data_IF_741300225755
#
_entry.id   IF_741300225755
#
_cell.length_a   1.000
_cell.length_b   1.000
_cell.length_c   1.000
_cell.angle_alpha   90.00
_cell.angle_beta   90.00
_cell.angle_gamma   90.00
#
_symmetry.space_group_name_H-M   'P 1'
#
loop_
_entity.id
_entity.type
_entity.pdbx_description
1 polymer ?
#
# COMPACT_ATOMS: atom_id res chain seq x y z
N UNK A 1 8.51 28.37 15.57
CA UNK A 1 8.26 28.29 14.52
C UNK A 1 8.64 26.78 13.53
N UNK A 2 8.46 25.91 14.57
CA UNK A 2 9.16 24.30 14.16
C UNK A 2 7.47 23.64 14.03
N UNK A 3 6.50 23.91 14.09
CA UNK A 3 5.29 23.12 14.37
C UNK A 3 4.75 22.69 12.86
N UNK A 4 5.28 23.58 11.74
CA UNK A 4 4.44 23.87 10.57
C UNK A 4 5.35 22.47 9.18
N UNK A 5 6.38 22.24 9.62
CA UNK A 5 7.06 21.98 9.09
C UNK A 5 6.25 20.05 8.94
N UNK A 6 6.57 19.20 9.77
CA UNK A 6 6.27 17.79 10.05
C UNK A 6 4.52 17.65 9.24
N UNK A 7 3.78 18.57 9.48
CA UNK A 7 1.95 18.25 9.15
C UNK A 7 2.09 18.64 7.39
N UNK A 8 2.86 19.41 6.67
CA UNK A 8 2.68 19.35 5.44
C UNK A 8 3.36 18.34 4.49
N UNK A 9 4.49 17.64 5.43
CA UNK A 9 4.85 16.27 4.34
C UNK A 9 4.08 15.03 4.87
N UNK A 10 3.55 14.67 6.13
CA UNK A 10 1.93 13.71 6.36
C UNK A 10 1.45 13.94 5.38
N UNK A 11 0.63 15.09 5.43
CA UNK A 11 -0.14 15.57 4.03
C UNK A 11 -0.19 15.16 3.03
N UNK A 12 0.92 15.19 2.50
CA UNK A 12 1.65 14.83 1.06
C UNK A 12 1.64 13.13 0.94
N UNK A 13 2.32 12.88 1.88
CA UNK A 13 2.30 11.03 1.93
C UNK A 13 0.67 10.61 2.17
N UNK A 14 -0.06 11.16 2.85
CA UNK A 14 -1.28 10.64 2.66
C UNK A 14 -2.59 11.13 1.76
N UNK A 15 -1.83 12.11 0.96
CA UNK A 15 -2.62 12.94 0.20
C UNK A 15 -2.14 12.14 -1.41
N UNK A 16 -0.84 11.35 -1.73
CA UNK A 16 -0.32 10.60 -2.21
C UNK A 16 -0.62 9.15 -2.35
N UNK A 17 -0.99 8.74 -0.89
CA UNK A 17 -1.45 7.66 -0.57
C UNK A 17 -3.51 7.57 -1.12
N UNK A 18 -4.12 8.49 -1.05
CA UNK A 18 -5.56 8.98 -0.98
C UNK A 18 -5.36 8.82 -2.79
N UNK A 19 -4.36 9.82 -3.66
CA UNK A 19 -4.55 9.50 -4.97
C UNK A 19 -4.59 8.33 -5.85
N UNK A 20 -4.01 7.02 -5.20
CA UNK A 20 -3.44 5.58 -5.04
C UNK A 20 -4.64 5.10 -5.16
N UNK A 21 -5.92 5.84 -4.81
CA UNK A 21 -7.40 4.71 -4.35
C UNK A 21 -8.62 6.22 -5.56
N UNK A 22 -8.02 7.02 -6.32
CA UNK A 22 -9.06 7.38 -7.02
C UNK A 22 -8.37 6.44 -8.17
N UNK A 23 -9.41 5.13 -8.65
CA UNK A 23 -9.90 4.51 -9.89
C UNK A 23 -10.00 5.49 -11.07
N UNK A 24 -9.93 5.40 -11.79
CA UNK A 24 -10.32 6.40 -13.28
C UNK A 24 -11.74 5.99 -13.61
N UNK A 25 -12.47 6.72 -13.10
CA UNK A 25 -14.16 6.74 -13.89
C UNK A 25 -13.92 6.67 -15.18
N UNK A 26 -14.05 5.92 -16.37
CA UNK A 26 -14.70 5.99 -17.84
C UNK A 26 -15.30 7.80 -17.86
N UNK A 27 -13.96 7.64 -18.88
CA UNK A 27 -14.27 9.46 -19.02
C UNK A 27 -15.84 9.19 -20.53
N UNK A 28 -16.86 9.19 -20.35
CA UNK A 28 -18.04 9.27 -21.09
C UNK A 28 -17.93 10.46 -21.46
N UNK A 29 -17.17 10.65 -22.51
CA UNK A 29 -17.37 12.17 -23.51
C UNK A 29 -18.71 12.24 -23.85
N UNK A 30 -19.32 13.28 -22.16
CA UNK A 30 -21.38 13.65 -23.41
C UNK A 30 -20.27 15.17 -24.26
N UNK A 31 -20.34 14.77 -25.26
CA UNK A 31 -20.55 16.53 -26.04
C UNK A 31 -21.94 17.07 -26.01
N UNK A 32 -22.14 17.90 -25.25
CA UNK A 32 -22.91 18.90 -25.24
C UNK A 32 -22.56 20.49 -25.35
N UNK A 33 -22.88 20.79 -26.73
CA UNK A 33 -22.60 22.10 -27.12
C UNK A 33 -24.28 22.65 -26.72
N UNK A 34 -23.64 23.85 -26.02
CA UNK A 34 -24.51 24.83 -26.01
C UNK A 34 -23.78 26.51 -26.85
N UNK A 35 -24.64 26.07 -27.18
CA UNK A 35 -24.82 27.41 -28.45
C UNK A 35 -24.87 28.83 -27.81
N UNK A 36 -24.16 29.87 -28.11
CA UNK A 36 -24.39 31.29 -27.90
C UNK A 36 -23.43 32.03 -28.94
N UNK A 37 -24.38 32.59 -29.80
CA UNK A 37 -24.35 33.50 -31.32
C UNK A 37 -23.67 34.61 -30.47
N UNK A 38 -22.77 34.94 -31.68
CA UNK A 38 -22.46 36.07 -32.04
C UNK A 38 -22.24 35.92 -33.25
N UNK A 39 -22.52 37.16 -34.26
CA UNK A 39 -22.76 37.80 -35.79
C UNK A 39 -21.27 38.28 -36.06
N UNK A 40 -20.85 37.93 -37.63
CA UNK A 40 -20.47 39.17 -38.31
C UNK A 40 -19.58 37.92 -40.07
N UNK A 41 -20.94 38.00 -40.93
CA UNK A 41 -20.02 37.54 -41.89
C UNK A 41 -19.66 38.97 -43.19
N UNK A 42 -18.93 38.63 -44.70
CA UNK A 42 -19.07 37.60 -45.38
C UNK A 42 -18.13 37.32 -46.13
N UNK A 43 -18.26 36.00 -46.62
CA UNK A 43 -18.23 36.32 -48.24
C UNK A 43 -16.86 36.11 -49.26
N UNK A 44 -16.71 35.59 -50.38
CA UNK A 44 -17.02 34.76 -51.04
C UNK A 44 -15.51 33.98 -51.91
N UNK A 45 -16.17 32.50 -52.29
CA UNK A 45 -15.37 32.48 -53.67
C UNK A 45 -14.73 31.05 -53.80
N UNK A 46 -14.92 29.82 -54.80
CA UNK A 46 -14.46 29.19 -55.90
C UNK A 46 -14.17 28.05 -55.45
N UNK A 47 -14.36 26.68 -56.05
CA UNK A 47 -15.17 26.23 -56.44
C UNK A 47 -15.46 24.58 -56.54
N UNK A 48 -16.46 23.86 -56.91
CA UNK A 48 -16.82 22.86 -57.76
C UNK A 48 -15.61 21.56 -58.66
N UNK A 49 -16.17 20.83 -57.74
CA UNK A 49 -16.55 19.33 -59.07
C UNK A 49 -15.70 18.13 -58.26
N UNK A 50 -16.50 17.24 -58.45
CA UNK A 50 -17.82 16.61 -59.10
C UNK A 50 -18.08 15.16 -58.29
N UNK A 51 -19.00 14.98 -58.29
CA UNK A 51 -19.89 13.50 -58.13
C UNK A 51 -19.31 12.48 -59.13
N UNK A 52 -20.19 11.39 -58.51
CA UNK A 52 -20.62 10.04 -59.19
C UNK A 52 -20.40 8.68 -58.56
N UNK A 53 -21.65 8.49 -56.85
CA UNK A 53 -22.69 7.38 -58.35
C UNK A 53 -21.40 5.90 -58.00
N UNK A 54 -22.39 5.02 -57.04
CA UNK A 54 -22.79 3.92 -57.50
C UNK A 54 -23.70 2.98 -56.27
N UNK A 55 -25.08 3.18 -56.72
CA UNK A 55 -25.82 2.31 -56.19
C UNK A 55 -25.94 0.81 -56.09
N UNK A 56 -25.97 0.10 -55.80
CA UNK A 56 -26.45 -1.43 -56.29
C UNK A 56 -26.94 -2.62 -55.44
N UNK A 57 -28.34 -2.52 -55.27
CA UNK A 57 -29.47 -3.00 -54.78
C UNK A 57 -28.53 -4.55 -55.23
N UNK A 58 -29.23 -5.92 -54.43
CA UNK A 58 -29.90 -6.73 -54.89
C UNK A 58 -30.30 -7.69 -53.78
N UNK A 59 -31.28 -8.25 -53.42
CA UNK A 59 -32.45 -8.59 -53.41
C UNK A 59 -32.58 -10.09 -52.55
N UNK A 60 -33.89 -9.89 -51.93
CA UNK A 60 -34.28 -10.95 -51.57
C UNK A 60 -35.00 -11.60 -52.35
N UNK A 61 -35.19 -13.04 -52.84
CA UNK A 61 -36.49 -13.57 -52.82
C UNK A 61 -36.11 -15.38 -52.38
N UNK A 62 -36.84 -16.51 -52.03
CA UNK A 62 -37.17 -17.48 -52.53
C UNK A 62 -36.80 -18.72 -52.37
N UNK A 63 -36.44 -19.34 -51.15
CA UNK A 63 -37.53 -21.11 -51.34
C UNK A 63 -37.96 -21.27 -50.29
N UNK A 64 -39.86 -21.15 -50.11
CA UNK A 64 -40.12 -22.33 -49.34
C UNK A 64 -40.52 -22.92 -50.65
N UNK A 65 -40.91 -24.43 -50.29
CA UNK A 65 -41.76 -25.61 -50.04
C UNK A 65 -41.21 -26.98 -50.11
N UNK A 66 -42.21 -27.92 -49.60
CA UNK A 66 -42.79 -28.69 -49.51
C UNK A 66 -41.45 -30.34 -48.88
N UNK A 67 -41.69 -30.29 -47.95
CA UNK A 67 -42.91 -31.53 -47.57
C UNK A 67 -43.58 -32.33 -46.53
N UNK A 68 -44.62 -32.24 -46.77
CA UNK A 68 -46.11 -32.83 -45.15
C UNK A 68 -45.77 -34.62 -45.90
N UNK A 69 -45.02 -35.28 -44.32
CA UNK A 69 -45.20 -36.68 -44.24
C UNK A 69 -45.96 -36.96 -42.92
N UNK A 70 -46.93 -37.95 -42.99
CA UNK A 70 -47.41 -38.15 -41.80
C UNK A 70 -47.04 -39.43 -41.79
N UNK A 71 -47.45 -39.58 -40.20
CA UNK A 71 -46.69 -41.21 -40.00
C UNK A 71 -46.70 -41.44 -38.37
N UNK A 72 -47.43 -41.92 -37.71
CA UNK A 72 -48.19 -42.04 -36.71
C UNK A 72 -47.15 -43.49 -36.04
N UNK A 73 -46.23 -43.55 -35.01
CA UNK A 73 -46.03 -44.75 -33.92
C UNK A 73 -45.80 -44.28 -33.02
N UNK A 74 -46.10 -45.20 -31.62
CA UNK A 74 -46.03 -45.42 -30.40
C UNK A 74 -44.54 -45.35 -30.13
N UNK A 75 -44.09 -45.45 -28.72
CA UNK A 75 -42.48 -45.58 -28.50
C UNK A 75 -42.60 -46.79 -27.79
N UNK A 76 -40.93 -47.84 -28.26
CA UNK A 76 -40.40 -48.26 -27.60
C UNK A 76 -38.99 -47.92 -26.98
N UNK A 77 -38.81 -48.08 -25.97
CA UNK A 77 -37.74 -48.05 -24.64
C UNK A 77 -36.78 -49.00 -25.31
N UNK A 78 -35.67 -48.11 -25.77
CA UNK A 78 -34.66 -48.43 -26.04
C UNK A 78 -33.60 -47.84 -25.32
N UNK A 79 -32.53 -48.33 -24.67
CA UNK A 79 -31.05 -48.18 -23.71
C UNK A 79 -30.19 -46.96 -23.94
N UNK A 80 -30.13 -46.23 -23.53
CA UNK A 80 -29.37 -45.42 -23.76
C UNK A 80 -28.19 -45.83 -23.22
N UNK A 81 -27.42 -46.37 -24.40
CA UNK A 81 -25.73 -46.56 -24.26
C UNK A 81 -24.89 -45.20 -24.55
N UNK A 82 -25.11 -44.63 -23.22
CA UNK A 82 -24.21 -43.00 -23.67
C UNK A 82 -22.86 -43.29 -23.82
N UNK A 83 -22.72 -43.61 -25.09
CA UNK A 83 -21.16 -43.72 -25.41
C UNK A 83 -20.57 -41.90 -25.16
N UNK A 84 -20.00 -41.88 -24.13
CA UNK A 84 -18.82 -40.89 -23.78
C UNK A 84 -17.95 -40.90 -24.97
N UNK A 85 -18.10 -40.31 -25.92
CA UNK A 85 -16.84 -39.42 -26.93
C UNK A 85 -15.87 -39.00 -25.53
N UNK A 86 -14.89 -39.77 -25.15
CA UNK A 86 -13.81 -38.95 -24.54
C UNK A 86 -13.16 -37.65 -25.30
N UNK A 87 -13.09 -36.85 -24.83
CA UNK A 87 -12.51 -35.72 -25.68
C UNK A 87 -10.87 -36.01 -25.77
N UNK A 88 -10.06 -36.00 -26.18
CA UNK A 88 -8.98 -36.44 -26.14
C UNK A 88 -8.71 -34.90 -24.93
N UNK A 89 -8.01 -35.89 -24.24
CA UNK A 89 -7.02 -34.74 -22.66
C UNK A 89 -5.60 -34.17 -23.38
N UNK A 90 -6.21 -33.24 -24.60
CA UNK A 90 -4.86 -32.68 -24.64
C UNK A 90 -4.33 -32.26 -23.62
N UNK A 91 -3.47 -33.04 -22.93
CA UNK A 91 -2.54 -32.42 -21.79
C UNK A 91 -1.47 -31.84 -21.91
N UNK A 92 -1.76 -30.42 -22.70
CA UNK A 92 -0.64 -29.47 -22.95
C UNK A 92 0.18 -29.36 -21.60
N UNK A 93 1.68 -29.08 -21.79
CA UNK A 93 2.60 -28.85 -20.69
C UNK A 93 1.92 -28.20 -19.54
N UNK A 94 1.45 -28.37 -18.24
CA UNK A 94 1.06 -27.46 -16.90
C UNK A 94 1.25 -26.59 -17.09
N UNK A 95 0.89 -25.54 -17.86
CA UNK A 95 1.30 -24.07 -17.39
C UNK A 95 1.36 -23.79 -16.13
N UNK A 96 2.49 -23.32 -15.67
CA UNK A 96 2.93 -22.78 -14.53
C UNK A 96 1.56 -21.76 -13.78
N UNK A 97 1.05 -21.69 -12.95
CA UNK A 97 0.10 -20.93 -12.54
C UNK A 97 0.92 -19.27 -12.63
N UNK A 98 2.13 -19.21 -11.96
CA UNK A 98 2.76 -17.76 -11.63
C UNK A 98 3.78 -17.57 -12.78
N UNK A 99 3.98 -16.56 -12.83
CA UNK A 99 5.64 -15.95 -13.36
C UNK A 99 6.56 -15.13 -12.79
N UNK A 100 7.72 -16.20 -12.79
CA UNK A 100 8.62 -15.41 -11.85
C UNK A 100 9.33 -14.25 -12.57
N UNK A 101 9.81 -12.86 -11.60
CA UNK A 101 10.24 -12.22 -11.79
C UNK A 101 12.11 -11.61 -10.86
N UNK A 102 12.68 -11.61 -11.70
CA UNK A 102 13.73 -10.93 -10.69
C UNK A 102 14.28 -9.55 -11.14
N UNK A 103 14.53 -8.93 -10.42
CA UNK A 103 14.91 -7.21 -10.43
C UNK A 103 15.84 -6.50 -9.73
N UNK A 104 16.46 -6.10 -10.53
CA UNK A 104 17.72 -4.90 -9.59
C UNK A 104 17.36 -3.70 -10.00
N UNK A 105 17.69 -2.34 -8.67
CA UNK A 105 17.08 -1.35 -9.01
C UNK A 105 18.28 -0.19 -8.01
N UNK A 106 18.82 0.89 -9.01
CA UNK A 106 19.12 1.59 -7.96
C UNK A 106 18.89 2.88 -7.97
N UNK A 107 19.11 3.27 -6.32
CA UNK A 107 17.81 4.33 -6.26
C UNK A 107 18.52 5.99 -5.41
N UNK A 108 19.41 6.45 -6.13
CA UNK A 108 19.35 8.05 -5.53
C UNK A 108 18.53 8.93 -4.70
N UNK A 109 18.69 9.16 -4.03
CA UNK A 109 17.46 10.39 -3.06
C UNK A 109 18.18 11.39 -2.49
N UNK A 110 17.19 12.38 -2.27
CA UNK A 110 17.86 13.35 -1.26
C UNK A 110 16.34 12.81 0.29
N UNK A 111 17.91 13.66 1.04
CA UNK A 111 17.67 13.41 2.36
C UNK A 111 16.83 14.58 2.85
N UNK A 112 15.73 14.60 3.61
CA UNK A 112 14.89 15.98 3.72
C UNK A 112 15.13 15.81 5.01
N UNK A 113 16.10 17.04 5.77
CA UNK A 113 16.52 17.70 6.96
C UNK A 113 15.38 17.96 7.75
N UNK A 114 15.45 17.13 8.43
CA UNK A 114 13.76 16.97 9.22
C UNK A 114 14.12 17.21 10.76
N UNK A 115 15.50 17.00 11.21
CA UNK A 115 16.39 17.39 12.51
C UNK A 115 17.76 18.00 11.82
N UNK A 116 18.50 18.68 13.37
CA UNK A 116 19.54 19.48 13.36
C UNK A 116 20.47 18.21 13.01
N UNK A 117 20.40 17.24 13.58
CA UNK A 117 21.61 16.41 12.59
C UNK A 117 21.58 15.97 11.43
N UNK A 118 20.74 16.00 10.71
CA UNK A 118 20.27 16.01 9.43
C UNK A 118 21.04 16.85 8.55
N UNK A 119 20.56 18.22 9.14
CA UNK A 119 21.21 19.44 8.60
C UNK A 119 22.68 20.29 9.09
N UNK A 120 23.23 19.38 9.72
CA UNK A 120 24.47 19.36 10.22
C UNK A 120 25.01 19.28 11.03
N UNK A 121 24.47 19.15 12.53
CA UNK A 121 24.77 19.17 13.16
C UNK A 121 25.29 17.64 13.33
N UNK A 122 26.18 17.51 13.06
CA UNK A 122 26.89 15.97 13.09
C UNK A 122 28.50 15.89 13.33
N UNK A 123 28.86 14.98 13.46
CA UNK A 123 30.74 14.81 13.41
C UNK A 123 31.37 15.23 11.36
N UNK A 124 30.51 15.13 10.39
CA UNK A 124 30.77 15.80 9.65
C UNK A 124 30.82 17.03 9.29
N UNK A 125 30.45 17.57 10.06
CA UNK A 125 30.20 19.02 9.70
C UNK A 125 29.22 19.47 8.84
N UNK A 126 28.34 18.48 8.55
CA UNK A 126 27.90 18.78 6.91
C UNK A 126 26.34 18.81 6.60
N UNK A 127 25.52 19.22 5.99
CA UNK A 127 24.23 18.45 6.03
C UNK A 127 24.19 17.17 5.32
N UNK A 128 23.56 16.09 5.71
CA UNK A 128 23.43 14.79 4.90
C UNK A 128 22.27 14.74 4.20
N UNK A 129 22.65 15.31 2.98
CA UNK A 129 21.19 15.31 2.04
C UNK A 129 21.05 13.90 0.71
N UNK A 130 22.33 13.41 0.48
CA UNK A 130 22.02 12.29 -0.16
C UNK A 130 21.76 10.75 0.70
N UNK A 131 21.23 10.06 -0.16
CA UNK A 131 21.01 8.69 0.16
C UNK A 131 21.14 7.81 -1.29
N UNK A 132 21.70 6.82 -0.99
CA UNK A 132 22.49 5.69 -2.67
C UNK A 132 21.70 4.48 -1.69
N UNK A 133 21.10 3.76 -2.51
CA UNK A 133 20.74 2.16 -2.12
C UNK A 133 20.30 1.76 -3.42
N UNK A 134 20.78 0.24 -3.44
CA UNK A 134 21.10 -1.06 -4.34
C UNK A 134 20.01 -1.70 -3.96
N UNK A 135 18.75 -2.48 -4.73
CA UNK A 135 17.94 -2.91 -4.27
C UNK A 135 18.10 -4.14 -5.27
N UNK A 136 18.09 -5.58 -4.82
CA UNK A 136 17.57 -6.75 -5.28
C UNK A 136 16.09 -7.60 -4.72
N UNK A 137 15.51 -8.03 -5.99
CA UNK A 137 14.10 -7.94 -5.90
C UNK A 137 13.40 -9.72 -6.59
N UNK A 138 12.87 -10.38 -5.72
CA UNK A 138 12.19 -11.18 -6.38
C UNK A 138 10.65 -11.02 -6.18
N UNK A 139 10.17 -11.06 -7.21
CA UNK A 139 8.80 -11.25 -7.81
C UNK A 139 7.88 -12.05 -8.27
N UNK A 140 7.01 -13.03 -8.08
CA UNK A 140 5.66 -13.62 -8.92
C UNK A 140 4.88 -12.46 -9.35
N UNK A 141 4.00 -12.71 -10.36
CA UNK A 141 2.64 -12.29 -10.76
C UNK A 141 1.82 -13.80 -11.12
N UNK A 142 0.04 -13.34 -11.03
CA UNK A 142 -0.70 -14.45 -11.94
C UNK A 142 -0.72 -14.18 -13.02
N UNK A 143 -0.35 -15.72 -13.99
CA UNK A 143 -0.32 -15.12 -15.46
C UNK A 143 -1.50 -14.39 -16.10
N UNK A 144 -1.35 -13.67 -16.94
CA UNK A 144 -2.57 -13.23 -17.91
C UNK A 144 -3.58 -13.73 -18.19
N UNK A 145 -4.75 -13.58 -18.09
CA UNK A 145 -6.16 -14.33 -18.10
C UNK A 145 -6.24 -15.54 -16.89
N UNK A 146 -5.20 -15.60 -15.99
CA UNK A 146 -6.13 -16.61 -14.87
C UNK A 146 -6.71 -15.91 -14.30
N UNK A 147 -7.83 -16.52 -13.20
CA UNK A 147 -8.93 -16.17 -12.43
C UNK A 147 -8.58 -14.89 -11.57
N UNK A 148 -7.14 -15.07 -10.88
CA UNK A 148 -6.37 -14.06 -10.32
C UNK A 148 -6.15 -12.70 -11.03
N UNK A 149 -5.38 -13.01 -11.94
CA UNK A 149 -5.31 -11.80 -13.05
C UNK A 149 -6.61 -11.27 -13.10
N UNK A 150 -7.34 -11.89 -13.65
CA UNK A 150 -8.85 -11.11 -14.28
C UNK A 150 -9.51 -10.21 -12.94
N UNK A 151 -9.06 -10.39 -11.78
CA UNK A 151 -9.81 -9.67 -10.17
C UNK A 151 -8.47 -8.86 -10.17
N UNK A 152 -7.63 -9.03 -9.79
CA UNK A 152 -6.61 -7.92 -9.72
C UNK A 152 -5.66 -7.14 -10.66
N UNK A 153 -5.94 -7.87 -11.94
CA UNK A 153 -5.56 -6.75 -13.10
C UNK A 153 -3.96 -6.73 -13.00
N UNK A 154 -3.08 -8.04 -12.95
CA UNK A 154 -1.45 -8.01 -13.30
C UNK A 154 -0.78 -7.48 -12.07
N UNK A 155 -1.30 -7.81 -10.65
CA UNK A 155 -0.53 -7.61 -9.76
C UNK A 155 0.79 -8.64 -9.72
N UNK A 156 1.76 -7.95 -9.09
CA UNK A 156 2.86 -8.56 -8.81
C UNK A 156 3.01 -8.28 -7.15
N UNK A 157 3.80 -9.52 -6.54
CA UNK A 157 4.40 -9.16 -5.24
C UNK A 157 5.71 -10.33 -4.96
N UNK A 158 6.91 -9.77 -4.11
CA UNK A 158 7.47 -10.37 -3.32
C UNK A 158 8.25 -10.37 -2.26
N UNK A 159 9.46 -10.32 -1.93
CA UNK A 159 10.50 -10.34 -1.37
C UNK A 159 12.12 -9.37 -2.08
N UNK A 160 12.32 -8.51 -1.12
CA UNK A 160 13.28 -7.44 -1.80
C UNK A 160 14.38 -7.49 -0.68
N UNK A 161 15.72 -7.48 -1.32
CA UNK A 161 16.76 -6.95 -0.19
C UNK A 161 17.39 -5.70 -0.77
N UNK A 162 17.85 -4.86 0.24
CA UNK A 162 18.31 -3.55 0.02
C UNK A 162 19.63 -3.20 0.74
N UNK A 163 20.58 -2.46 -0.04
CA UNK A 163 21.66 -1.84 0.83
C UNK A 163 21.41 -0.55 0.91
N UNK A 164 21.78 0.28 1.83
CA UNK A 164 21.55 1.56 2.22
C UNK A 164 22.97 2.43 2.37
N UNK A 165 23.02 3.71 1.46
CA UNK A 165 24.78 4.15 2.12
C UNK A 165 24.18 5.67 2.14
N UNK A 166 24.28 6.45 3.53
CA UNK A 166 23.63 7.65 3.98
C UNK A 166 24.90 8.56 3.67
N UNK A 167 26.17 8.02 2.96
CA UNK A 167 27.24 9.11 3.56
C UNK A 167 27.96 9.25 4.80
N UNK A 168 27.44 8.31 5.94
CA UNK A 168 27.63 8.85 7.01
C UNK A 168 27.49 7.61 8.15
N UNK A 169 28.68 6.86 7.65
CA UNK A 169 28.76 5.14 8.28
C UNK A 169 29.28 5.00 10.00
N UNK A 170 30.16 6.39 9.77
CA UNK A 170 30.45 6.55 11.46
C UNK A 170 29.28 6.56 12.18
N UNK A 171 28.23 7.51 12.31
CA UNK A 171 27.16 8.04 12.90
C UNK A 171 25.57 7.45 12.83
N UNK A 172 25.73 6.71 11.34
CA UNK A 172 23.99 6.39 10.63
C UNK A 172 24.57 4.67 10.34
N UNK A 173 25.87 4.78 9.86
CA UNK A 173 26.25 3.04 9.49
C UNK A 173 25.24 2.55 8.20
N UNK A 174 26.09 1.88 7.68
CA UNK A 174 24.97 1.37 6.07
C UNK A 174 23.56 0.41 6.44
N UNK A 175 22.71 1.05 6.50
CA UNK A 175 22.11 -0.62 6.96
C UNK A 175 21.53 -0.93 5.66
N UNK A 176 21.12 -2.57 5.71
CA UNK A 176 20.49 -3.52 4.93
C UNK A 176 19.29 -3.70 5.63
N UNK A 177 18.24 -3.82 4.13
CA UNK A 177 17.20 -3.77 4.51
C UNK A 177 16.46 -5.35 3.08
N UNK A 178 15.35 -6.20 4.80
CA UNK A 178 14.60 -6.82 3.61
C UNK A 178 12.92 -6.51 3.95
N UNK A 179 12.31 -6.55 2.71
CA UNK A 179 10.64 -6.12 2.81
C UNK A 179 10.58 -6.91 1.75
N UNK A 180 8.85 -7.13 2.25
CA UNK A 180 7.76 -7.73 1.21
C UNK A 180 7.34 -6.14 0.46
N UNK A 181 6.92 -6.72 -0.67
CA UNK A 181 6.92 -5.48 -1.98
C UNK A 181 5.46 -6.17 -2.61
N UNK A 182 4.81 -5.05 -3.37
CA UNK A 182 3.48 -5.05 -4.11
C UNK A 182 3.21 -3.85 -4.64
N UNK A 183 3.29 -4.56 -6.46
CA UNK A 183 2.95 -3.28 -7.38
C UNK A 183 2.31 -4.00 -8.40
N UNK A 184 1.71 -2.71 -9.31
CA UNK A 184 0.51 -3.05 -9.91
C UNK A 184 0.48 -1.86 -10.95
N UNK A 185 0.09 -2.59 -12.31
CA UNK A 185 -0.12 -1.06 -13.50
C UNK A 185 -1.46 -0.30 -13.30
N UNK A 186 -0.90 1.11 -13.19
CA UNK A 186 -1.89 1.50 -12.96
C UNK A 186 -2.39 2.01 -14.59
N UNK A 187 -1.50 2.33 -15.42
CA UNK A 187 -2.27 2.72 -17.26
C UNK A 187 -1.21 1.94 -17.55
N UNK A 188 -1.69 1.70 -18.87
CA UNK A 188 -0.77 1.54 -20.38
C UNK A 188 -0.91 2.72 -21.29
N UNK A 189 0.22 2.88 -21.14
CA UNK A 189 0.15 4.35 -22.17
C UNK A 189 1.04 4.03 -23.54
N UNK A 190 1.57 2.91 -23.74
CA UNK A 190 1.48 2.08 -25.05
C UNK A 190 2.06 0.61 -25.13
N UNK A 191 1.87 0.01 -26.46
CA UNK A 191 2.21 -1.08 -26.33
C UNK A 191 3.40 -2.09 -25.71
N UNK A 192 4.60 -1.15 -25.50
CA UNK A 192 5.88 -1.68 -24.50
C UNK A 192 5.76 -0.46 -23.37
N UNK A 193 4.94 0.45 -22.91
CA UNK A 193 4.92 1.10 -21.89
C UNK A 193 4.17 1.42 -20.80
N UNK A 194 4.10 1.55 -19.68
CA UNK A 194 3.23 1.24 -18.58
C UNK A 194 3.34 2.21 -17.33
N UNK A 195 2.64 3.19 -16.83
CA UNK A 195 2.68 3.42 -15.39
C UNK A 195 2.33 2.60 -13.99
N UNK A 196 3.09 2.46 -13.40
CA UNK A 196 3.03 1.54 -12.66
C UNK A 196 2.69 1.86 -11.38
N UNK A 197 2.62 1.28 -9.86
CA UNK A 197 3.18 1.82 -8.63
C UNK A 197 3.82 0.50 -7.97
N UNK A 198 4.43 1.25 -6.86
CA UNK A 198 4.81 -0.19 -6.10
C UNK A 198 4.61 0.33 -4.73
N UNK A 199 4.43 -0.50 -3.42
CA UNK A 199 4.94 -0.31 -2.10
C UNK A 199 5.45 -1.45 -1.49
N UNK A 200 6.79 -0.43 -0.34
CA UNK A 200 7.34 -1.56 0.02
C UNK A 200 7.15 -1.50 1.53
N UNK A 201 7.46 -2.32 2.25
CA UNK A 201 7.28 -2.56 3.98
C UNK A 201 8.33 -3.66 4.51
N UNK A 202 8.82 -3.34 5.06
CA UNK A 202 10.29 -4.18 5.76
C UNK A 202 10.63 -3.72 6.97
N UNK A 203 11.64 -4.57 7.17
CA UNK A 203 12.92 -4.05 8.41
C UNK A 203 14.09 -3.99 7.58
N UNK A 204 14.78 -2.88 8.36
CA UNK A 204 16.39 -2.08 8.14
C UNK A 204 17.00 -2.51 9.71
N UNK A 205 18.49 -3.17 8.90
CA UNK A 205 18.90 -3.54 10.39
C UNK A 205 20.56 -2.86 9.78
N UNK A 206 21.49 -2.71 11.16
CA UNK A 206 23.04 -2.12 10.67
C UNK A 206 23.09 -0.81 11.10
N UNK A 207 21.81 -0.56 11.74
CA UNK A 207 21.92 1.37 12.12
C UNK A 207 22.60 1.25 13.31
N UNK A 208 23.23 2.48 13.26
CA UNK A 208 24.13 2.87 14.58
C UNK A 208 23.10 4.23 15.71
N UNK A 209 22.85 3.20 16.39
CA UNK A 209 21.96 3.97 17.35
C UNK A 209 22.50 5.23 17.82
N UNK A 210 21.58 6.08 18.42
CA UNK A 210 22.29 7.39 19.31
C UNK A 210 22.59 6.36 20.90
N UNK A 211 23.59 7.06 20.86
CA UNK A 211 24.10 6.56 21.87
C UNK A 211 24.74 7.39 22.66
N UNK A 212 24.20 7.58 24.38
CA UNK A 212 25.10 9.16 24.86
C UNK A 212 26.70 9.34 25.08
N UNK A 213 27.72 8.49 25.18
CA UNK A 213 29.16 8.16 25.28
C UNK A 213 29.42 8.39 23.56
N UNK A 214 28.97 7.59 22.56
CA UNK A 214 29.92 7.24 21.74
C UNK A 214 29.04 7.68 20.40
N UNK A 215 28.08 8.55 20.18
CA UNK A 215 27.07 8.81 19.54
C UNK A 215 25.97 9.64 19.41
N UNK A 216 26.58 10.68 20.30
CA UNK A 216 25.49 11.93 20.90
C UNK A 216 24.85 12.60 20.27
N UNK A 217 25.31 12.88 19.31
CA UNK A 217 25.02 13.45 18.31
C UNK A 217 23.90 12.75 16.90
N UNK A 218 23.86 12.03 17.23
CA UNK A 218 22.74 11.32 16.67
C UNK A 218 21.28 11.31 16.95
N UNK A 219 20.93 12.54 16.98
CA UNK A 219 19.36 12.83 18.16
C UNK A 219 18.35 11.89 16.65
N UNK A 220 18.63 11.43 15.60
CA UNK A 220 17.51 10.90 14.40
C UNK A 220 17.03 9.81 14.95
N UNK A 221 18.02 8.34 15.42
CA UNK A 221 17.51 7.01 15.42
C UNK A 221 18.01 6.68 16.68
N UNK A 222 17.03 5.98 17.65
CA UNK A 222 17.48 5.40 19.10
C UNK A 222 17.48 4.04 18.66
N UNK A 223 17.40 3.04 17.49
CA UNK A 223 17.25 1.85 17.56
C UNK A 223 17.99 1.15 16.39
N UNK A 224 18.89 0.21 16.39
CA UNK A 224 19.33 -0.78 15.47
C UNK A 224 18.56 -1.58 13.99
N UNK A 225 17.07 -1.29 15.13
CA UNK A 225 16.46 -1.95 13.81
C UNK A 225 15.13 -1.57 13.51
N UNK A 226 14.78 -0.92 12.16
CA UNK A 226 13.98 0.12 11.98
C UNK A 226 13.06 -0.28 10.97
N UNK A 227 11.81 -0.24 11.08
CA UNK A 227 11.26 0.04 9.91
C UNK A 227 11.21 0.34 8.90
N UNK A 228 11.33 -0.41 7.57
CA UNK A 228 11.44 0.43 6.02
C UNK A 228 9.76 0.60 5.42
N UNK A 229 9.45 2.01 5.43
CA UNK A 229 8.15 1.94 4.22
C UNK A 229 8.85 2.61 2.91
N UNK A 230 8.25 2.69 1.60
CA UNK A 230 8.76 2.75 0.59
C UNK A 230 7.55 3.16 -0.55
N UNK A 231 6.94 3.99 -1.10
CA UNK A 231 6.25 4.30 -2.21
C UNK A 231 7.09 4.99 -3.08
N UNK A 232 6.55 4.16 -4.85
CA UNK A 232 7.51 4.39 -5.55
C UNK A 232 6.22 4.51 -7.29
N UNK A 233 6.12 5.53 -8.25
CA UNK A 233 5.64 5.59 -8.81
C UNK A 233 6.48 5.63 -10.67
N UNK A 234 6.44 4.65 -11.54
CA UNK A 234 7.34 4.44 -12.25
C UNK A 234 7.09 3.97 -13.47
N UNK A 235 7.68 4.21 -14.70
CA UNK A 235 7.47 3.78 -15.94
C UNK A 235 8.02 2.35 -16.18
N UNK A 236 7.49 1.45 -16.90
CA UNK A 236 7.86 0.47 -16.90
C UNK A 236 8.39 0.15 -18.59
N UNK A 237 9.16 0.15 -19.46
CA UNK A 237 9.85 -0.46 -20.42
C UNK A 237 10.06 -1.54 -21.00
N UNK A 238 9.37 -2.36 -21.77
CA UNK A 238 9.19 -3.35 -22.12
C UNK A 238 10.12 -3.29 -23.34
N UNK A 239 11.72 -3.45 -22.95
CA UNK A 239 12.46 -4.04 -23.91
C UNK A 239 12.68 -4.94 -24.87
N UNK A 240 12.43 -6.39 -24.04
CA UNK A 240 12.07 -7.74 -24.79
C UNK A 240 10.78 -7.91 -23.82
N UNK A 241 10.43 -9.21 -24.89
CA UNK A 241 9.47 -10.14 -23.96
C UNK A 241 9.76 -10.60 -22.67
N UNK A 242 11.25 -11.02 -22.20
CA UNK A 242 11.61 -11.17 -21.12
C UNK A 242 12.46 -10.15 -19.98
N UNK A 243 12.41 -8.92 -21.00
CA UNK A 243 13.31 -7.96 -20.45
C UNK A 243 12.73 -6.15 -20.07
N UNK A 244 12.60 -6.18 -18.96
CA UNK A 244 11.99 -4.31 -18.58
C UNK A 244 12.52 -3.69 -17.99
N UNK A 245 12.79 -2.57 -18.53
CA UNK A 245 13.40 -0.77 -17.79
C UNK A 245 12.54 -0.23 -17.02
N UNK A 246 12.85 -0.13 -15.82
CA UNK A 246 11.67 0.69 -15.08
C UNK A 246 12.37 2.26 -14.39
N UNK A 247 11.80 3.23 -14.52
CA UNK A 247 12.70 4.56 -13.74
C UNK A 247 11.10 5.15 -13.41
N UNK A 248 11.32 5.79 -12.18
CA UNK A 248 10.40 7.15 -11.84
C UNK A 248 10.69 7.57 -10.39
N UNK A 249 9.85 8.06 -9.95
CA UNK A 249 10.14 8.55 -8.49
C UNK A 249 9.62 7.98 -7.51
N UNK A 250 10.46 8.06 -6.42
CA UNK A 250 10.16 7.48 -5.09
C UNK A 250 10.25 7.36 -4.03
N UNK A 251 9.55 7.61 -3.31
CA UNK A 251 9.57 8.02 -1.18
C UNK A 251 10.66 6.86 -0.40
N UNK A 252 11.38 7.39 0.43
CA UNK A 252 11.18 6.35 1.55
C UNK A 252 11.21 7.17 2.97
N UNK A 253 10.51 5.99 3.86
CA UNK A 253 10.85 6.25 5.03
C UNK A 253 11.38 5.56 6.03
N UNK A 254 12.16 5.62 6.92
CA UNK A 254 12.53 5.03 7.95
C UNK A 254 12.57 5.53 9.45
N UNK A 255 11.61 4.26 10.47
CA UNK A 255 11.47 4.47 11.66
C UNK A 255 11.55 3.77 12.72
N UNK A 256 11.39 3.65 13.64
CA UNK A 256 11.55 2.81 14.92
C UNK A 256 10.38 2.62 15.53
N UNK A 257 8.62 3.61 15.21
CA UNK A 257 7.70 3.34 15.33
C UNK A 257 7.73 3.43 16.93
N UNK A 258 8.62 4.61 17.42
CA UNK A 258 8.79 4.81 19.01
C UNK A 258 8.62 4.01 20.01
N UNK A 259 9.48 2.93 19.82
CA UNK A 259 9.97 2.14 20.43
C UNK A 259 10.94 2.27 20.95
N UNK A 260 11.83 3.07 20.17
CA UNK A 260 13.40 3.68 21.24
C UNK A 260 12.72 5.26 21.09
N UNK A 261 13.97 6.09 22.08
CA UNK A 261 14.07 7.71 21.92
C UNK A 261 15.44 7.39 21.70
N UNK A 262 15.96 8.90 20.16
CA UNK A 262 15.20 9.55 19.86
C UNK A 262 14.56 8.43 18.71
N UNK A 263 13.60 9.08 17.92
CA UNK A 263 12.98 8.64 16.73
C UNK A 263 12.31 9.63 15.95
N UNK A 264 13.34 10.57 15.42
CA UNK A 264 13.28 11.93 14.84
C UNK A 264 12.52 11.16 13.13
N UNK A 265 12.79 9.80 12.57
CA UNK A 265 12.69 9.53 11.41
C UNK A 265 14.01 9.81 10.14
N UNK A 266 14.11 9.05 9.44
CA UNK A 266 14.91 9.97 8.03
C UNK A 266 13.78 9.60 6.87
N UNK A 267 13.47 10.45 6.45
CA UNK A 267 13.01 10.31 4.97
C UNK A 267 13.65 10.94 3.66
N UNK A 268 13.05 9.86 2.91
CA UNK A 268 14.43 10.73 1.57
C UNK A 268 13.16 10.42 0.44
N UNK A 269 13.38 11.29 -0.81
CA UNK A 269 13.06 11.36 -2.03
C UNK A 269 13.42 11.43 -3.25
N UNK A 270 13.66 11.17 -4.75
CA UNK A 270 14.42 10.60 -5.43
C UNK A 270 13.97 9.84 -6.72
N UNK A 271 14.59 9.10 -7.56
CA UNK A 271 14.52 8.28 -8.59
C UNK A 271 14.78 6.54 -8.37
N UNK A 272 14.34 6.02 -9.05
CA UNK A 272 14.44 4.49 -9.18
C UNK A 272 15.01 4.50 -10.90
N UNK A 273 15.54 3.44 -10.74
CA UNK A 273 16.26 3.25 -12.14
C UNK A 273 16.67 1.77 -11.75
N UNK A 274 15.95 0.88 -12.77
CA UNK A 274 16.11 -0.56 -12.16
C UNK A 274 15.58 -1.86 -13.89
N UNK A 275 16.22 -2.94 -13.86
CA UNK A 275 15.98 -4.17 -15.04
C UNK A 275 14.92 -5.10 -13.92
N UNK A 276 14.19 -5.61 -14.62
CA UNK A 276 13.48 -6.96 -14.35
C UNK A 276 13.41 -8.02 -15.52
N UNK A 277 13.59 -8.88 -15.00
CA UNK A 277 14.21 -10.17 -15.96
C UNK A 277 12.62 -10.81 -15.86
N UNK A 278 11.62 -10.99 -16.39
CA UNK A 278 10.46 -12.12 -16.49
C UNK A 278 10.92 -13.41 -17.00
N UNK A 279 11.22 -14.52 -16.06
CA UNK A 279 10.95 -15.82 -16.92
C UNK A 279 10.06 -16.37 -17.01
N UNK A 280 10.25 -17.18 -18.15
CA UNK A 280 8.90 -17.97 -19.21
C UNK A 280 7.90 -16.72 -19.39
N UNK A 281 8.31 -15.53 -19.65
CA UNK A 281 7.12 -14.82 -20.09
C UNK A 281 7.07 -14.81 -21.82
N UNK A 282 6.11 -15.20 -22.09
CA UNK A 282 5.87 -15.37 -23.48
C UNK A 282 5.90 -14.18 -24.64
N UNK A 283 5.98 -14.33 -25.57
CA UNK A 283 5.59 -12.66 -26.74
C UNK A 283 3.89 -12.76 -26.60
N UNK A 284 3.60 -13.51 -26.46
CA UNK A 284 1.94 -12.90 -26.51
C UNK A 284 0.92 -12.56 -25.34
N UNK A 285 1.85 -13.00 -24.30
CA UNK A 285 1.35 -12.17 -22.89
C UNK A 285 1.66 -11.45 -22.81
N UNK A 286 3.43 -10.86 -23.00
CA UNK A 286 3.58 -9.24 -22.91
C UNK A 286 2.97 -8.55 -23.79
N UNK A 287 2.29 -8.82 -24.65
CA UNK A 287 0.94 -7.94 -25.60
C UNK A 287 -0.01 -7.65 -25.20
N UNK A 288 -0.69 -8.78 -24.07
CA UNK A 288 -1.80 -8.66 -23.56
C UNK A 288 -2.17 -7.29 -23.22
N UNK A 289 -3.34 -6.81 -23.98
CA UNK A 289 -3.81 -5.07 -24.39
C UNK A 289 -5.30 -5.02 -23.16
N UNK A 290 -5.66 -6.03 -23.39
CA UNK A 290 -7.30 -5.91 -22.86
C UNK A 290 -7.15 -6.48 -21.65
N UNK A 291 -7.90 -5.34 -20.41
CA UNK A 291 -8.08 -6.46 -19.00
C UNK A 291 -9.82 -7.64 -19.33
N UNK A 292 -8.95 -8.78 -18.88
CA UNK A 292 -10.64 -9.44 -19.19
C UNK A 292 -11.79 -8.80 -17.93
N UNK A 293 -12.81 -9.22 -18.36
CA UNK A 293 -13.57 -8.67 -17.30
C UNK A 293 -13.73 -10.16 -15.90
N UNK A 294 -13.79 -9.03 -14.79
CA UNK A 294 -13.47 -10.25 -13.31
C UNK A 294 -14.46 -11.11 -13.69
N UNK A 295 -14.46 -11.72 -12.59
CA UNK A 295 -15.46 -12.58 -12.31
C UNK A 295 -16.84 -11.81 -11.47
N UNK A 296 -18.13 -12.23 -11.71
CA UNK A 296 -19.16 -11.42 -10.86
C UNK A 296 -19.08 -11.40 -8.98
N UNK A 297 -18.70 -10.37 -8.95
CA UNK A 297 -18.41 -10.05 -7.54
C UNK A 297 -20.45 -9.83 -6.50
N UNK A 298 -20.45 -10.48 -5.60
CA UNK A 298 -21.94 -10.54 -4.71
C UNK A 298 -20.95 -9.35 -3.52
N UNK A 299 -21.66 -8.46 -3.32
CA UNK A 299 -21.60 -7.54 -1.87
C UNK A 299 -21.89 -8.18 -1.07
N UNK A 300 -21.40 -8.24 0.29
CA UNK A 300 -21.26 -8.86 1.49
C UNK A 300 -20.65 -8.69 2.73
N UNK A 301 -21.22 -8.56 3.79
CA UNK A 301 -20.12 -7.94 5.18
C UNK A 301 -19.12 -9.53 5.62
N UNK A 302 -18.05 -8.66 6.00
CA UNK A 302 -17.24 -9.18 6.63
C UNK A 302 -17.06 -8.62 7.89
N UNK A 303 -16.35 -9.49 9.46
CA UNK A 303 -15.97 -9.33 10.31
C UNK A 303 -14.41 -9.13 10.79
N UNK A 304 -13.41 -8.32 10.91
CA UNK A 304 -12.29 -8.49 10.95
C UNK A 304 -12.19 -8.69 12.78
N UNK A 305 -11.57 -9.53 13.22
CA UNK A 305 -10.92 -9.26 14.88
C UNK A 305 -9.72 -9.23 14.85
N UNK A 306 -9.00 -8.20 15.10
CA UNK A 306 -7.31 -8.08 15.58
C UNK A 306 -7.15 -8.17 16.73
N UNK A 307 -6.05 -8.93 17.08
CA UNK A 307 -5.33 -8.46 18.48
C UNK A 307 -3.88 -7.88 18.46
N UNK A 308 -3.47 -7.46 18.89
CA UNK A 308 -2.25 -6.49 18.59
C UNK A 308 -1.58 -6.06 20.21
N UNK A 309 -0.39 -6.09 20.28
CA UNK A 309 0.59 -5.28 20.96
C UNK A 309 1.75 -4.90 20.54
N UNK A 310 2.33 -4.04 21.27
CA UNK A 310 4.20 -3.55 20.98
C UNK A 310 4.40 -2.81 22.70
N UNK A 311 5.35 -2.35 22.63
CA UNK A 311 5.86 -1.26 23.54
C UNK A 311 6.29 -0.17 22.86
N UNK A 312 6.12 1.07 23.93
CA UNK A 312 6.85 1.99 23.76
C UNK A 312 7.90 3.20 24.77
N UNK A 313 8.70 3.67 24.63
CA UNK A 313 9.26 4.95 25.47
C UNK A 313 8.22 6.10 26.04
N UNK A 314 7.98 6.83 26.17
CA UNK A 314 7.54 8.28 26.46
C UNK A 314 8.30 9.13 26.87
N UNK A 315 8.28 10.07 26.15
CA UNK A 315 8.87 11.68 26.34
C UNK A 315 8.03 12.24 26.74
N UNK A 316 8.42 12.90 28.44
CA UNK A 316 7.75 13.74 29.72
C UNK A 316 8.31 15.17 29.64
N UNK A 317 7.45 15.68 29.51
CA UNK A 317 7.61 17.39 29.50
C UNK A 317 7.89 17.69 30.83
N UNK A 318 8.83 18.02 31.64
CA UNK A 318 9.61 18.83 33.12
C UNK A 318 10.72 20.15 32.76
N UNK A 319 10.06 21.10 33.45
CA UNK A 319 10.80 21.98 33.72
C UNK A 319 11.08 22.24 32.29
N UNK A 320 10.45 22.83 31.48
CA UNK A 320 10.87 23.33 30.09
C UNK A 320 11.31 21.68 29.48
N UNK A 321 11.91 21.08 29.41
CA UNK A 321 12.69 19.91 28.87
C UNK A 321 12.01 18.80 28.51
N UNK A 322 12.40 17.75 27.78
CA UNK A 322 11.64 16.75 27.20
C UNK A 322 12.58 15.62 27.90
N UNK A 323 12.19 14.90 29.11
CA UNK A 323 12.77 13.71 29.65
C UNK A 323 12.04 12.58 29.03
N UNK A 324 13.18 11.52 28.38
CA UNK A 324 12.32 9.99 27.69
C UNK A 324 12.62 9.37 29.33
N UNK A 325 11.00 8.74 28.92
CA UNK A 325 11.28 7.36 29.83
C UNK A 325 12.43 6.23 30.02
N UNK A 326 13.01 6.00 31.36
CA UNK A 326 13.90 4.96 31.29
C UNK A 326 13.24 3.45 31.06
N UNK A 327 12.12 2.98 31.57
CA UNK A 327 11.04 1.89 30.17
C UNK A 327 10.55 1.93 29.40
N UNK A 328 10.63 1.04 28.63
CA UNK A 328 9.40 0.74 27.77
C UNK A 328 8.05 0.26 28.47
N UNK A 329 7.14 1.11 28.14
CA UNK A 329 5.43 0.90 28.52
C UNK A 329 4.67 -0.26 27.35
N UNK A 330 4.19 -1.29 27.64
CA UNK A 330 3.36 -2.27 26.90
C UNK A 330 1.80 -1.81 26.48
N UNK A 331 1.74 -1.45 25.21
CA UNK A 331 0.79 -1.10 24.71
C UNK A 331 -0.24 -2.29 24.36
N UNK A 332 -1.31 -2.83 24.72
CA UNK A 332 -2.37 -3.64 23.54
C UNK A 332 -3.60 -3.27 23.49
N UNK A 333 -4.17 -3.88 22.92
CA UNK A 333 -5.25 -3.85 21.78
C UNK A 333 -6.42 -4.84 21.00
N UNK A 334 -7.40 -4.24 20.97
CA UNK A 334 -8.12 -5.21 20.26
C UNK A 334 -8.74 -4.48 18.96
N UNK A 335 -9.50 -4.85 18.25
CA UNK A 335 -9.96 -4.08 17.21
C UNK A 335 -10.77 -5.08 16.59
N UNK A 336 -12.16 -4.32 16.16
CA UNK A 336 -13.64 -5.13 15.90
C UNK A 336 -14.07 -4.72 14.86
N UNK A 337 -13.30 -4.93 13.04
CA UNK A 337 -14.51 -4.40 12.53
C UNK A 337 -15.48 -5.15 11.48
N UNK A 338 -16.43 -3.99 11.26
CA UNK A 338 -17.75 -4.52 10.73
C UNK A 338 -17.58 -4.14 9.18
N UNK A 339 -16.42 -4.75 7.80
CA UNK A 339 -16.53 -4.17 6.74
C UNK A 339 -16.84 -5.01 5.79
N UNK A 340 -17.95 -3.75 4.47
CA UNK A 340 -18.57 -3.83 3.53
C UNK A 340 -18.00 -4.10 2.55
N UNK A 341 -18.10 -5.63 1.59
CA UNK A 341 -17.04 -5.48 0.45
C UNK A 341 -17.68 -5.34 -0.66
N UNK A 342 -17.52 -3.80 -0.87
CA UNK A 342 -18.23 -3.36 -2.89
C UNK A 342 -17.89 -4.26 -3.83
N UNK A 343 -16.44 -4.77 -3.59
CA UNK A 343 -16.11 -5.55 -4.60
C UNK A 343 -14.63 -6.33 -4.73
N UNK A 344 -13.89 -7.29 -4.70
CA UNK A 344 -13.05 -8.14 -4.77
C UNK A 344 -11.64 -6.82 -4.18
N UNK A 345 -11.79 -5.80 -4.47
CA UNK A 345 -10.11 -4.62 -4.24
C UNK A 345 -10.77 -3.95 -3.42
N UNK A 346 -11.87 -3.45 -3.16
CA UNK A 346 -12.25 -2.34 -1.72
C UNK A 346 -13.04 -3.03 -1.02
N UNK A 347 -13.00 -2.54 0.18
CA UNK A 347 -14.32 -2.49 1.64
C UNK A 347 -13.62 -1.53 2.39
N UNK A 348 -15.05 -1.04 2.99
CA UNK A 348 -14.90 0.03 4.18
C UNK A 348 -16.04 0.03 4.87
N UNK A 349 -15.70 0.10 6.55
CA UNK A 349 -16.33 -0.09 7.51
C UNK A 349 -16.32 0.71 8.54
N UNK A 350 -16.85 0.03 9.70
CA UNK A 350 -16.87 0.98 11.11
C UNK A 350 -16.31 -0.40 11.78
N UNK A 351 -14.97 0.22 12.81
CA UNK A 351 -14.51 -0.73 13.84
C UNK A 351 -14.36 0.01 15.44
N UNK A 352 -15.26 -0.79 16.15
CA UNK A 352 -14.55 -0.62 17.56
C UNK A 352 -13.15 -0.91 17.75
N UNK A 353 -12.98 -0.01 18.48
CA UNK A 353 -11.75 0.03 18.85
C UNK A 353 -11.30 -0.31 20.42
N UNK A 354 -10.53 -1.33 21.65
CA UNK A 354 -10.02 -1.29 23.04
C UNK A 354 -8.68 -1.06 22.73
N UNK A 355 -7.94 -0.11 23.60
CA UNK A 355 -6.76 0.06 23.81
C UNK A 355 -6.10 0.14 25.58
N UNK A 356 -5.42 -0.24 25.79
CA UNK A 356 -4.46 -0.43 27.13
C UNK A 356 -2.81 0.29 26.49
N UNK A 357 -2.75 1.44 27.28
CA UNK A 357 -1.31 2.43 26.49
C UNK A 357 -1.06 2.26 27.91
N UNK A 358 0.20 1.74 28.70
CA UNK A 358 1.20 1.73 29.75
C UNK A 358 1.42 3.11 29.83
N UNK A 359 1.88 3.89 28.76
CA UNK A 359 2.63 4.80 28.70
C UNK A 359 1.61 6.25 28.99
N UNK A 360 0.14 5.92 29.14
CA UNK A 360 -0.85 6.93 29.11
C UNK A 360 -0.83 7.60 30.42
N UNK A 361 -0.83 9.07 30.35
CA UNK A 361 -0.88 9.76 31.65
C UNK A 361 0.14 9.56 32.84
N UNK A 362 1.12 9.00 32.19
CA UNK A 362 2.50 9.14 32.57
C UNK A 362 3.25 10.33 33.07
N UNK A 363 3.43 10.73 34.33
CA UNK A 363 3.93 11.77 34.63
C UNK A 363 5.09 12.30 35.46
N UNK A 364 5.96 12.89 35.79
CA UNK A 364 7.18 13.28 36.44
C UNK A 364 6.28 14.18 37.52
N UNK A 365 6.24 13.95 38.93
CA UNK A 365 5.82 14.58 40.18
C UNK A 365 6.67 15.38 39.90
N UNK A 366 5.83 17.24 40.34
CA UNK A 366 6.46 18.67 40.95
C UNK A 366 7.43 17.83 41.92
N UNK A 367 9.01 18.20 41.99
CA UNK A 367 9.71 17.95 43.59
C UNK A 367 10.22 19.41 43.80
N UNK A 368 10.22 19.70 44.78
CA UNK A 368 11.40 21.38 45.03
C UNK A 368 12.71 20.22 45.27
N UNK A 369 13.35 20.28 44.14
CA UNK A 369 15.11 19.64 44.77
C UNK A 369 15.40 20.94 45.24
N UNK A 370 16.52 20.39 46.19
CA UNK A 370 17.46 21.29 46.72
C UNK A 370 18.59 21.87 45.46
N UNK A 371 19.32 22.64 45.54
CA UNK A 371 20.22 23.62 44.62
C UNK A 371 21.27 22.54 44.94
N UNK A 372 21.92 21.79 43.70
CA UNK A 372 22.85 20.82 43.87
C UNK A 372 22.84 19.57 43.53
N UNK A 373 21.39 19.13 43.78
CA UNK A 373 21.28 17.74 42.97
C UNK A 373 21.01 17.57 42.02
N UNK A 374 20.86 16.57 41.08
CA UNK A 374 21.08 15.70 40.02
C UNK A 374 19.36 15.28 40.27
N UNK A 375 18.21 15.98 39.46
CA UNK A 375 17.19 15.03 39.78
C UNK A 375 16.70 13.77 40.03
N UNK A 376 16.88 12.42 40.11
CA UNK A 376 16.45 11.42 39.63
C UNK A 376 15.02 11.88 39.76
N UNK A 377 14.69 11.66 38.40
CA UNK A 377 13.50 12.13 37.69
C UNK A 377 12.25 10.23 37.59
N UNK A 378 11.78 10.43 38.67
CA UNK A 378 10.83 9.42 39.29
C UNK A 378 9.74 9.75 37.87
N UNK A 379 9.23 8.38 37.50
CA UNK A 379 8.12 7.87 36.23
C UNK A 379 6.68 7.44 37.14
N UNK A 380 6.23 8.45 37.36
CA UNK A 380 4.69 7.94 37.66
C UNK A 380 3.82 7.20 36.85
N UNK A 381 3.18 6.24 37.25
CA UNK A 381 2.19 5.40 36.71
C UNK A 381 0.92 6.01 37.22
N UNK A 382 0.01 6.21 36.43
CA UNK A 382 -1.70 6.57 36.76
C UNK A 382 -2.43 5.35 37.10
N UNK A 383 -3.53 4.90 37.58
CA UNK A 383 -4.34 4.03 37.75
C UNK A 383 -4.63 3.28 36.16
N UNK A 384 -4.52 2.10 36.35
CA UNK A 384 -4.90 1.90 34.96
C UNK A 384 -6.21 2.00 34.39
N UNK A 385 -7.63 2.77 34.83
CA UNK A 385 -8.26 3.21 34.17
C UNK A 385 -8.18 4.84 33.83
N UNK A 386 -6.93 5.18 33.49
CA UNK A 386 -5.97 6.53 32.87
C UNK A 386 -5.43 5.88 31.82
N UNK A 387 -5.59 4.28 31.71
CA UNK A 387 -4.49 3.64 30.50
C UNK A 387 -5.49 3.17 29.81
N UNK A 388 -6.73 3.16 30.04
CA UNK A 388 -7.27 2.34 28.48
C UNK A 388 -8.32 3.34 28.30
N UNK A 389 -8.65 2.95 26.79
CA UNK A 389 -9.79 3.76 26.32
C UNK A 389 -10.57 2.88 25.19
N UNK A 390 -11.79 3.17 24.90
CA UNK A 390 -12.60 2.43 23.86
C UNK A 390 -12.76 3.77 22.79
N UNK A 391 -12.55 3.43 21.74
CA UNK A 391 -12.28 4.07 20.15
C UNK A 391 -13.42 3.89 19.54
N UNK A 392 -14.11 4.65 18.66
CA UNK A 392 -14.95 3.81 17.48
C UNK A 392 -14.02 4.79 16.27
N UNK A 393 -14.16 3.76 14.88
CA UNK A 393 -13.09 4.38 13.85
C UNK A 393 -13.60 3.98 12.37
N UNK A 394 -13.99 4.56 11.26
CA UNK A 394 -14.08 4.71 10.01
C UNK A 394 -13.09 3.73 9.48
N UNK A 395 -13.29 2.95 8.93
CA UNK A 395 -11.82 2.02 7.95
C UNK A 395 -11.91 2.07 6.57
N UNK A 396 -11.02 2.05 5.95
CA UNK A 396 -11.08 1.74 4.63
C UNK A 396 -10.03 0.94 3.85
N UNK A 397 -10.30 -0.24 3.05
CA UNK A 397 -9.33 -0.98 2.94
C UNK A 397 -9.12 -1.36 1.57
N UNK A 398 -8.13 -1.81 1.20
CA UNK A 398 -7.83 -1.83 -0.36
C UNK A 398 -6.81 -3.62 -0.05
N UNK A 399 -7.95 -4.44 -0.91
CA UNK A 399 -7.64 -5.95 -0.91
C UNK A 399 -6.71 -6.08 -2.04
N UNK A 400 -5.54 -6.75 -1.80
CA UNK A 400 -4.87 -7.86 -2.75
C UNK A 400 -4.55 -9.09 -2.44
N UNK A 401 -4.12 -10.19 -3.05
CA UNK A 401 -3.85 -11.11 -3.21
C UNK A 401 -3.33 -11.58 -1.85
N UNK A 402 -2.16 -11.21 -1.25
CA UNK A 402 -1.83 -11.77 -0.28
C UNK A 402 -1.55 -10.26 1.13
N UNK A 403 -1.96 -9.65 0.83
CA UNK A 403 -1.75 -8.04 0.97
C UNK A 403 -2.89 -7.50 1.45
N UNK A 404 -3.55 -6.64 2.32
CA UNK A 404 -4.52 -5.56 2.68
C UNK A 404 -3.96 -4.50 3.04
N UNK A 405 -3.89 -3.25 2.81
CA UNK A 405 -3.62 -2.06 3.12
C UNK A 405 -5.10 -1.38 3.79
N UNK A 406 -5.11 -0.76 4.82
CA UNK A 406 -6.35 -0.46 5.60
C UNK A 406 -5.57 1.22 6.24
N UNK A 407 -6.55 1.81 5.87
CA UNK A 407 -6.84 3.66 6.78
C UNK A 407 -7.86 3.18 7.64
N UNK A 408 -7.54 4.08 8.58
CA UNK A 408 -9.32 4.13 9.79
C UNK A 408 -8.91 6.07 9.91
N UNK A 409 -9.77 5.91 10.54
CA UNK A 409 -9.85 7.79 11.37
C UNK A 409 -10.79 7.56 12.01
N UNK A 410 -10.46 7.74 13.66
CA UNK A 410 -11.15 7.36 14.55
C UNK A 410 -11.20 8.16 15.59
N UNK A 411 -11.60 7.93 16.66
CA UNK A 411 -11.66 8.83 18.07
C UNK A 411 -12.12 7.98 18.99
N UNK A 412 -11.35 8.59 20.46
CA UNK A 412 -11.83 7.48 21.48
C UNK A 412 -12.88 7.93 22.14
N UNK A 413 -14.00 7.38 22.41
CA UNK A 413 -15.03 7.59 22.79
C UNK A 413 -15.66 7.45 24.60
N UNK A 414 -14.85 6.60 24.94
CA UNK A 414 -14.91 6.35 26.60
C UNK A 414 -13.45 6.20 26.55
N UNK A 415 -13.21 7.18 27.81
CA UNK A 415 -11.69 7.88 28.18
C UNK A 415 -11.55 8.18 29.27
N UNK A 416 -10.58 8.58 30.38
CA UNK A 416 -10.43 9.85 31.89
C UNK A 416 -9.63 10.34 31.64
N UNK A 417 -9.77 11.24 29.82
CA UNK A 417 -9.25 11.86 29.84
C UNK A 417 -7.14 12.29 29.58
N UNK A 418 -6.85 13.56 29.21
CA UNK A 418 -5.18 13.19 29.42
C UNK A 418 -4.91 12.92 27.85
N UNK A 419 -3.87 11.95 28.12
CA UNK A 419 -3.51 11.21 26.71
C UNK A 419 -4.10 10.39 25.60
N UNK A 420 -5.25 10.11 26.80
CA UNK A 420 -6.00 9.16 25.60
C UNK A 420 -7.22 9.88 25.29
N UNK A 421 -7.75 11.24 25.41
CA UNK A 421 -8.14 11.72 24.53
C UNK A 421 -7.92 12.65 23.07
N UNK A 422 -7.83 11.69 22.26
CA UNK A 422 -7.29 12.54 21.02
C UNK A 422 -8.08 11.56 19.76
N UNK A 423 -8.17 12.28 18.69
CA UNK A 423 -8.34 11.65 17.17
C UNK A 423 -7.46 10.81 16.90
N UNK A 424 -7.86 9.83 16.41
CA UNK A 424 -6.48 9.16 15.65
C UNK A 424 -6.23 8.25 14.30
N UNK A 425 -5.44 8.22 13.94
CA UNK A 425 -5.34 7.62 12.53
C UNK A 425 -4.77 6.66 12.32
N UNK A 426 -5.11 5.10 11.94
CA UNK A 426 -4.76 4.05 12.09
C UNK A 426 -3.88 3.86 10.17
N UNK A 427 -2.14 3.58 9.93
CA UNK A 427 -2.15 2.69 8.63
C UNK A 427 -1.81 1.40 9.20
N UNK A 428 -2.28 0.65 7.99
CA UNK A 428 -2.07 -0.89 8.64
C UNK A 428 -2.20 -2.09 6.86
N UNK A 429 -0.87 -2.68 7.13
CA UNK A 429 -0.74 -3.61 6.16
C UNK A 429 -1.31 -5.19 6.79
N UNK A 430 -1.82 -5.51 6.32
CA UNK A 430 -2.57 -7.09 6.59
C UNK A 430 -1.78 -8.20 5.81
N UNK A 431 -1.19 -9.18 5.95
CA UNK A 431 -0.27 -10.37 5.56
C UNK A 431 -1.53 -11.60 5.68
N UNK A 432 -2.33 -11.85 4.69
CA UNK A 432 -2.69 -12.97 4.57
C UNK A 432 -2.12 -14.05 4.73
N UNK A 433 -2.16 -14.99 5.98
CA UNK A 433 -1.45 -16.43 6.43
C UNK A 433 -2.66 -17.70 5.72
N UNK A 434 -3.80 -17.40 5.95
CA UNK A 434 -4.68 -18.55 5.82
C UNK A 434 -5.81 -17.82 4.99
N UNK A 435 -6.52 -18.50 4.83
CA UNK A 435 -8.08 -17.63 4.13
C UNK A 435 -8.95 -16.71 4.86
N UNK A 436 -8.52 -17.30 6.17
CA UNK A 436 -9.29 -16.25 7.11
C UNK A 436 -8.57 -15.78 8.36
N UNK A 437 -7.50 -16.14 8.26
CA UNK A 437 -5.92 -15.50 9.48
C UNK A 437 -4.88 -14.34 8.47
N UNK A 438 -4.86 -13.35 9.32
CA UNK A 438 -3.62 -12.70 9.02
C UNK A 438 -2.94 -12.48 10.17
N UNK A 439 -1.61 -11.62 9.52
CA UNK A 439 -0.58 -11.45 10.22
C UNK A 439 -1.00 -9.50 10.26
N UNK A 440 -1.13 -8.97 11.34
CA UNK A 440 -1.40 -7.27 11.12
C UNK A 440 -0.41 -6.67 11.40
N UNK A 441 0.20 -5.93 10.86
CA UNK A 441 1.25 -4.10 11.44
C UNK A 441 0.73 -3.33 10.87
N UNK A 442 0.37 -2.59 11.93
CA UNK A 442 -0.11 -1.25 11.85
C UNK A 442 0.49 0.15 12.81
N UNK A 443 -0.01 1.14 12.61
CA UNK A 443 0.81 1.88 13.07
C UNK A 443 -0.39 3.49 13.56
N UNK A 444 -0.44 3.55 14.85
CA UNK A 444 -1.17 4.38 15.25
C UNK A 444 -0.40 6.37 15.43
N UNK A 445 -1.10 6.68 14.76
CA UNK A 445 -1.12 8.53 14.60
C UNK A 445 -2.30 9.25 15.79
N UNK A 446 -1.71 10.29 16.14
CA UNK A 446 -2.43 10.92 17.05
C UNK A 446 -2.18 12.13 16.57
N UNK A 447 -3.97 13.34 16.14
CA UNK A 447 -3.91 14.38 15.48
C UNK A 447 -3.23 14.77 14.06
N UNK A 448 -2.97 13.64 13.64
CA UNK A 448 -2.80 13.56 12.00
C UNK A 448 -0.98 14.20 12.15
N UNK A 449 -0.51 14.27 13.16
CA UNK A 449 1.13 14.67 13.02
C UNK A 449 2.01 13.86 14.72
N UNK A 450 1.11 13.33 15.03
CA UNK A 450 2.08 13.10 16.24
C UNK A 450 2.33 11.35 16.66
N UNK A 451 3.64 10.77 16.40
CA UNK A 451 3.81 9.15 15.85
C UNK A 451 3.27 8.99 17.60
N UNK A 452 2.40 7.59 17.54
CA UNK A 452 2.01 7.10 18.76
C UNK A 452 2.43 5.92 19.12
N UNK A 453 2.07 4.73 18.67
CA UNK A 453 2.25 3.16 19.01
C UNK A 453 2.00 2.47 17.68
N UNK A 454 3.15 1.32 17.54
CA UNK A 454 3.25 0.09 16.51
C UNK A 454 1.80 -1.04 17.15
N UNK A 455 1.36 -1.59 16.22
CA UNK A 455 0.48 -2.51 16.41
C UNK A 455 0.55 -3.50 15.45
N UNK A 456 1.33 -4.30 16.89
CA UNK A 456 1.97 -5.64 15.90
C UNK A 456 1.14 -7.36 16.20
N UNK A 457 0.43 -8.01 15.99
CA UNK A 457 -0.75 -8.63 15.75
C UNK A 457 -1.17 -9.68 14.75
N UNK A 458 -2.36 -10.51 14.91
CA UNK A 458 -2.78 -11.32 14.54
C UNK A 458 -4.18 -10.97 14.53
N UNK A 459 -4.49 -11.39 13.23
CA UNK A 459 -6.63 -10.98 12.74
C UNK A 459 -6.96 -12.50 12.01
N UNK A 460 -8.24 -12.68 12.73
CA UNK A 460 -9.47 -13.68 11.79
C UNK A 460 -9.97 -12.81 11.30
N UNK A 461 -10.79 -13.03 10.43
CA UNK A 461 -11.92 -12.57 9.32
C UNK A 461 -12.90 -13.57 9.41
N UNK A 462 -14.38 -13.15 9.80
CA UNK A 462 -15.66 -14.15 9.70
C UNK A 462 -15.97 -13.91 8.46
N UNK A 463 -16.83 -14.56 7.99
CA UNK A 463 -17.33 -14.62 6.35
C UNK A 463 -16.85 -14.31 5.48
N UNK A 464 -15.51 -14.53 4.95
CA UNK A 464 -14.78 -14.02 4.35
C UNK A 464 -14.69 -15.27 3.37
N UNK A 465 -15.38 -14.35 1.76
CA UNK A 465 -16.24 -15.20 0.80
C UNK A 465 -15.14 -14.66 -0.41
N UNK A 466 -13.90 -14.46 -0.41
CA UNK A 466 -12.78 -13.62 -1.01
C UNK A 466 -11.85 -15.32 -1.90
N UNK A 467 -11.75 -15.12 -2.92
CA UNK A 467 -11.43 -16.16 -3.50
C UNK A 467 -10.03 -16.82 -2.84
N UNK A 468 -9.74 -17.99 -2.47
CA UNK A 468 -8.53 -18.74 -2.30
C UNK A 468 -7.57 -18.63 -3.44
N UNK A 469 -6.35 -17.99 -3.43
CA UNK A 469 -5.22 -18.16 -4.03
C UNK A 469 -3.82 -18.82 -3.07
N UNK A 470 -3.87 -19.79 -2.69
CA UNK A 470 -3.20 -20.51 -2.05
C UNK A 470 -2.83 -22.07 -2.70
#
# INVERSE_FOLDING_TARGET
>A
MERTYGMRYWMTVLALLSALWASPAPLTADRRVTESAQTYGPTPCFGREAAADLRQTADTTALRDTLRGTGTARPGRLARTAGQERQPDFAGPKRRRLQHRLGAEFRPEYIFPTNPFLDGVNSLMRPMDLSLAAHLKYSFQFRPGSYADRIYGGVYQGIGAAYYDFANPLELGNPVAIYLFQGARIARLSRRLSLNYEWNFGLSFGWKPYDRENNALNTMMGSRLNALLNVSFYLRWMLTHELDLTFGPTLTHFSNGNTTIPNAGLNSAGLQAGLTCNFGRTAAEARVARRIDGPDFRPHMTYDLVLFGSWRRKGVAFDGNQYASPDAYTVLGLNFAAMYNFGYKFRAGLSLDGIYDGSANVYIPDRITAVGDSPDLEFVKPGIDRQLALGLSARAEFVMPYFTIGIGLGRNILHKGGDMDYFYQTLALKVGVTRNSFVHIGYSLSDFHMPNFLMLGAGWRFNNRSPHHY
#
